data_IF_852149210254
#
_entry.id   IF_852149210254
#
_cell.length_a   1.000
_cell.length_b   1.000
_cell.length_c   1.000
_cell.angle_alpha   90.00
_cell.angle_beta   90.00
_cell.angle_gamma   90.00
#
_symmetry.space_group_name_H-M   'P 1'
#
loop_
_entity.id
_entity.type
_entity.pdbx_description
1 polymer ?
#
# COMPACT_ATOMS: atom_id res chain seq x y z
N UNK A 1 -36.25 -24.48 2.07
CA UNK A 1 -35.68 -23.75 2.67
C UNK A 1 -33.94 -24.02 3.84
N UNK A 2 -33.55 -25.82 2.79
CA UNK A 2 -32.53 -25.97 3.06
C UNK A 2 -31.24 -25.55 2.24
N UNK A 3 -31.28 -25.09 0.90
CA UNK A 3 -30.22 -24.59 0.29
C UNK A 3 -29.98 -23.37 0.24
N UNK A 4 -31.18 -22.27 1.02
CA UNK A 4 -30.56 -21.23 0.78
C UNK A 4 -29.43 -20.40 2.18
N UNK A 5 -29.42 -21.50 3.60
CA UNK A 5 -28.51 -21.54 4.59
C UNK A 5 -27.55 -22.11 3.91
N UNK A 6 -27.50 -22.76 3.17
CA UNK A 6 -25.98 -23.44 2.83
C UNK A 6 -25.10 -22.54 1.65
N UNK A 7 -25.99 -21.95 0.86
CA UNK A 7 -24.98 -20.64 0.03
C UNK A 7 -24.77 -19.35 0.66
N UNK A 8 -25.52 -19.14 1.48
CA UNK A 8 -25.12 -18.13 2.67
C UNK A 8 -23.67 -18.35 3.51
N UNK A 9 -23.47 -20.06 4.03
CA UNK A 9 -22.05 -20.61 4.65
C UNK A 9 -21.11 -20.41 3.70
N UNK A 10 -21.40 -20.74 2.15
CA UNK A 10 -20.32 -20.60 1.28
C UNK A 10 -19.70 -19.44 0.67
N UNK A 11 -20.72 -18.32 0.79
CA UNK A 11 -20.09 -16.86 0.33
C UNK A 11 -19.46 -16.11 1.71
N UNK A 12 -19.90 -16.13 2.64
CA UNK A 12 -19.09 -16.04 3.83
C UNK A 12 -17.81 -16.20 4.01
N UNK A 13 -17.60 -17.84 3.70
CA UNK A 13 -16.18 -18.54 3.92
C UNK A 13 -15.04 -17.87 2.78
N UNK A 14 -15.90 -17.59 1.40
CA UNK A 14 -14.77 -17.58 0.26
C UNK A 14 -14.71 -15.78 0.42
N UNK A 15 -15.23 -15.06 1.03
CA UNK A 15 -14.83 -13.52 1.15
C UNK A 15 -14.14 -13.39 2.85
N UNK A 16 -14.03 -14.37 3.63
CA UNK A 16 -12.84 -14.86 4.46
C UNK A 16 -12.16 -14.87 3.61
N UNK A 17 -12.18 -16.20 3.30
CA UNK A 17 -10.83 -16.37 2.15
C UNK A 17 -9.88 -15.57 1.67
N UNK A 18 -10.47 -14.43 0.64
CA UNK A 18 -9.84 -13.48 0.00
C UNK A 18 -9.14 -12.59 0.80
N UNK A 19 -10.03 -12.32 2.70
CA UNK A 19 -9.00 -10.92 2.97
C UNK A 19 -8.03 -11.70 3.58
N UNK A 20 -8.42 -13.01 4.04
CA UNK A 20 -7.58 -13.75 4.55
C UNK A 20 -6.10 -14.40 3.96
N UNK A 21 -6.41 -14.27 2.51
CA UNK A 21 -5.41 -14.68 1.35
C UNK A 21 -4.52 -13.71 0.72
N UNK A 22 -5.07 -12.20 1.16
CA UNK A 22 -4.45 -10.46 0.70
C UNK A 22 -3.32 -10.45 2.29
N UNK A 23 -4.02 -10.80 2.99
CA UNK A 23 -3.62 -10.92 5.03
C UNK A 23 -2.37 -11.80 4.63
N UNK A 24 -2.63 -13.02 4.37
CA UNK A 24 -1.54 -13.93 4.37
C UNK A 24 -0.44 -13.74 3.54
N UNK A 25 -0.63 -13.14 2.36
CA UNK A 25 0.20 -13.30 1.51
C UNK A 25 1.52 -11.72 2.09
N UNK A 26 0.69 -10.32 2.91
CA UNK A 26 1.67 -9.66 3.70
C UNK A 26 2.38 -10.19 5.12
N UNK A 27 1.62 -11.27 5.64
CA UNK A 27 1.91 -11.81 6.81
C UNK A 27 3.47 -12.48 6.08
N UNK A 28 3.14 -13.54 5.36
CA UNK A 28 4.03 -14.28 4.55
C UNK A 28 5.30 -13.33 4.52
N UNK A 29 5.10 -12.50 3.50
CA UNK A 29 6.26 -11.34 3.27
C UNK A 29 7.21 -10.66 4.20
N UNK A 30 6.21 -10.29 5.20
CA UNK A 30 6.83 -9.85 6.81
C UNK A 30 7.41 -10.93 7.25
N UNK A 31 7.15 -12.47 7.49
CA UNK A 31 7.72 -13.04 7.94
C UNK A 31 9.21 -13.39 7.09
N UNK A 32 9.34 -13.80 6.03
CA UNK A 32 10.40 -13.51 5.21
C UNK A 32 11.39 -12.68 5.08
N UNK A 33 10.89 -11.63 5.79
CA UNK A 33 12.15 -10.42 5.63
C UNK A 33 12.42 -10.86 7.23
N UNK A 34 11.61 -10.70 8.19
CA UNK A 34 12.03 -11.00 9.71
C UNK A 34 12.73 -12.44 9.78
N UNK A 35 12.87 -13.23 8.87
CA UNK A 35 13.46 -14.05 8.97
C UNK A 35 14.98 -13.93 8.24
N UNK A 36 15.31 -13.24 7.47
CA UNK A 36 16.59 -12.33 6.65
C UNK A 36 17.00 -11.61 7.69
N UNK A 37 16.17 -10.96 8.64
CA UNK A 37 16.87 -9.78 10.00
C UNK A 37 17.56 -11.00 10.97
N UNK A 38 16.81 -11.87 11.15
CA UNK A 38 17.62 -13.09 12.56
C UNK A 38 18.86 -13.49 11.71
N UNK A 39 18.49 -13.78 10.29
CA UNK A 39 19.77 -14.62 9.87
C UNK A 39 21.12 -13.42 9.46
N UNK A 40 20.84 -12.39 9.08
CA UNK A 40 21.57 -11.14 8.86
C UNK A 40 22.26 -10.76 9.88
N UNK A 41 21.38 -10.92 11.16
CA UNK A 41 21.74 -10.64 12.41
C UNK A 41 22.90 -11.31 13.21
N UNK A 42 22.69 -12.93 13.04
CA UNK A 42 22.95 -13.85 13.71
C UNK A 42 24.54 -13.83 12.82
N UNK A 43 24.84 -13.38 11.41
CA UNK A 43 26.03 -13.79 11.21
C UNK A 43 26.61 -12.30 11.34
N UNK A 44 25.93 -11.14 11.85
CA UNK A 44 26.96 -9.71 12.11
C UNK A 44 27.56 -10.20 13.06
N UNK A 45 26.60 -10.56 14.36
CA UNK A 45 27.01 -10.67 15.66
C UNK A 45 27.97 -11.87 15.69
N UNK A 46 28.01 -13.02 14.30
CA UNK A 46 29.12 -13.85 14.75
C UNK A 46 30.61 -13.38 14.07
N UNK A 47 30.52 -12.42 13.67
CA UNK A 47 32.03 -11.95 13.21
C UNK A 47 32.22 -10.89 13.90
N UNK A 48 31.10 -10.45 14.83
CA UNK A 48 31.55 -9.42 15.71
C UNK A 48 32.50 -9.91 16.93
N UNK A 49 31.67 -11.17 17.12
CA UNK A 49 32.48 -12.11 17.96
C UNK A 49 34.03 -12.56 17.66
N UNK A 50 34.21 -13.10 16.24
CA UNK A 50 35.26 -13.81 15.79
C UNK A 50 36.57 -13.15 15.67
N UNK A 51 35.72 -11.82 14.98
CA UNK A 51 36.87 -10.42 14.54
C UNK A 51 37.64 -10.08 15.84
N UNK A 52 36.82 -10.84 17.57
CA UNK A 52 37.58 -9.78 18.23
C UNK A 52 37.09 -8.10 18.77
N UNK A 53 36.41 -7.91 17.97
CA UNK A 53 35.80 -6.66 18.24
C UNK A 53 34.93 -6.37 19.86
N UNK A 54 34.97 -7.38 20.68
CA UNK A 54 34.31 -7.35 21.71
C UNK A 54 35.41 -7.56 22.77
N UNK A 55 36.78 -8.01 22.55
CA UNK A 55 37.39 -8.74 23.70
C UNK A 55 37.38 -10.08 23.98
N UNK A 56 37.60 -10.69 24.88
CA UNK A 56 38.13 -11.79 25.17
C UNK A 56 36.88 -12.52 26.44
N UNK A 57 35.77 -11.42 26.32
CA UNK A 57 34.86 -11.86 27.27
C UNK A 57 32.95 -12.60 26.11
N UNK A 58 33.53 -13.40 25.66
CA UNK A 58 32.31 -14.42 24.37
C UNK A 58 31.90 -14.48 25.84
N UNK A 59 30.89 -14.60 26.45
CA UNK A 59 30.23 -15.40 27.74
C UNK A 59 29.22 -15.99 26.43
N UNK A 60 29.06 -17.59 27.66
CA UNK A 60 28.45 -18.91 26.40
C UNK A 60 26.95 -17.97 25.79
N UNK A 61 26.08 -17.19 26.46
CA UNK A 61 25.00 -16.17 26.15
C UNK A 61 25.06 -15.85 24.44
N UNK A 62 26.24 -15.36 24.25
CA UNK A 62 26.51 -14.46 22.75
C UNK A 62 26.00 -15.67 21.72
N UNK A 63 26.79 -16.60 21.76
CA UNK A 63 26.55 -17.84 21.18
C UNK A 63 25.45 -18.23 21.11
N UNK A 64 24.56 -18.69 22.27
CA UNK A 64 23.07 -18.83 22.45
C UNK A 64 22.60 -17.59 21.77
N UNK A 65 22.21 -16.45 21.93
CA UNK A 65 21.58 -15.79 21.10
C UNK A 65 21.82 -15.58 19.53
N UNK A 66 23.56 -16.01 19.34
CA UNK A 66 23.27 -16.20 17.76
C UNK A 66 22.45 -17.34 17.74
N UNK A 67 23.04 -18.56 17.96
CA UNK A 67 21.95 -19.77 17.90
C UNK A 67 20.27 -19.76 17.12
N UNK A 68 19.96 -18.98 18.58
CA UNK A 68 18.13 -18.92 18.61
C UNK A 68 18.25 -17.77 16.97
N UNK A 69 18.84 -16.86 16.86
CA UNK A 69 18.67 -16.31 15.95
C UNK A 69 18.60 -16.83 14.54
N UNK A 70 19.72 -17.71 14.35
CA UNK A 70 19.75 -18.38 12.97
C UNK A 70 18.69 -19.42 13.06
N UNK A 71 18.37 -20.00 13.97
CA UNK A 71 17.10 -20.64 14.14
C UNK A 71 16.06 -20.48 14.11
N UNK A 72 15.82 -19.43 14.55
CA UNK A 72 14.20 -18.55 14.16
C UNK A 72 14.33 -17.89 12.82
N UNK A 73 15.27 -17.51 12.21
CA UNK A 73 15.06 -17.22 10.74
C UNK A 73 15.26 -18.52 10.05
N UNK A 74 16.16 -19.36 10.27
CA UNK A 74 16.16 -20.78 9.30
C UNK A 74 14.05 -20.78 9.28
N UNK A 75 13.63 -20.99 10.96
CA UNK A 75 12.04 -21.52 10.98
C UNK A 75 11.20 -20.54 10.37
N UNK A 76 11.58 -19.28 10.32
CA UNK A 76 10.55 -18.32 9.54
C UNK A 76 10.57 -18.46 7.83
N UNK A 77 11.84 -19.12 7.79
CA UNK A 77 11.81 -19.38 5.82
C UNK A 77 11.23 -20.53 5.56
N UNK A 78 11.41 -21.52 6.59
CA UNK A 78 10.92 -22.63 6.07
C UNK A 78 9.28 -22.47 6.41
N UNK A 79 9.13 -22.08 7.17
CA UNK A 79 7.59 -21.91 8.14
C UNK A 79 6.93 -20.68 7.33
N UNK A 80 7.11 -19.76 6.89
CA UNK A 80 6.67 -18.91 6.31
C UNK A 80 5.03 -18.59 6.19
N UNK A 81 5.12 -19.83 5.42
CA UNK A 81 2.96 -19.92 5.70
C UNK A 81 2.27 -20.35 6.33
N UNK A 82 3.21 -20.70 7.53
CA UNK A 82 2.36 -21.25 8.45
C UNK A 82 2.06 -20.52 9.61
N UNK A 83 3.14 -19.17 9.42
CA UNK A 83 3.07 -17.92 10.66
C UNK A 83 1.87 -17.08 10.57
N UNK A 84 2.11 -16.80 12.20
CA UNK A 84 0.53 -15.74 12.13
C UNK A 84 0.94 -14.68 12.99
N UNK A 85 0.16 -13.21 12.64
CA UNK A 85 0.04 -12.02 13.20
C UNK A 85 1.15 -11.84 14.94
N UNK A 86 0.18 -12.93 15.64
CA UNK A 86 0.53 -13.02 17.14
C UNK A 86 1.80 -13.53 17.23
N UNK A 87 2.47 -14.51 16.11
CA UNK A 87 4.01 -15.00 16.15
C UNK A 87 5.11 -14.18 16.01
N UNK A 88 4.37 -13.42 15.00
CA UNK A 88 5.25 -12.41 14.29
C UNK A 88 5.59 -11.35 15.67
N UNK A 89 4.31 -10.90 16.76
CA UNK A 89 4.47 -9.80 17.68
C UNK A 89 6.10 -10.57 19.05
N UNK A 90 5.24 -12.00 19.12
CA UNK A 90 6.34 -12.50 19.97
C UNK A 90 7.46 -12.58 19.80
N UNK A 91 7.98 -12.80 18.41
CA UNK A 91 9.33 -12.95 18.21
C UNK A 91 9.86 -11.57 18.15
N UNK A 92 9.26 -10.18 17.65
CA UNK A 92 9.37 -9.18 17.84
C UNK A 92 9.71 -8.69 19.66
N UNK A 93 8.84 -9.20 20.22
CA UNK A 93 9.48 -8.93 21.60
C UNK A 93 10.53 -9.70 22.11
N UNK A 94 10.49 -11.20 21.90
CA UNK A 94 11.76 -11.72 22.45
C UNK A 94 13.29 -11.33 21.79
N UNK A 95 13.11 -10.65 19.95
CA UNK A 95 14.19 -10.27 19.70
C UNK A 95 14.75 -9.33 20.74
N UNK A 96 13.98 -8.25 21.34
CA UNK A 96 13.56 -6.95 21.84
C UNK A 96 14.75 -7.23 23.48
N UNK A 97 14.49 -8.14 24.26
CA UNK A 97 14.34 -8.84 25.14
C UNK A 97 15.67 -9.11 24.70
N UNK A 98 16.15 -10.08 24.20
CA UNK A 98 17.58 -10.49 23.67
C UNK A 98 18.49 -9.65 23.44
N UNK A 99 18.32 -8.79 22.73
CA UNK A 99 19.17 -7.52 22.11
C UNK A 99 19.70 -7.03 23.64
N UNK A 100 18.37 -6.69 24.15
CA UNK A 100 18.70 -6.22 25.44
C UNK A 100 19.52 -6.76 26.81
N UNK A 101 19.18 -8.10 26.51
CA UNK A 101 19.93 -9.19 27.66
C UNK A 101 21.56 -9.05 26.83
N UNK A 102 21.35 -8.99 25.50
CA UNK A 102 23.25 -8.72 25.09
C UNK A 102 23.82 -7.34 25.75
N UNK A 103 22.84 -6.42 25.76
CA UNK A 103 23.67 -5.14 25.69
C UNK A 103 23.81 -5.28 27.87
N UNK A 104 22.64 -5.79 28.43
CA UNK A 104 23.14 -5.85 29.77
C UNK A 104 24.40 -6.64 30.18
N UNK A 105 24.71 -7.99 29.17
CA UNK A 105 25.99 -9.15 29.39
C UNK A 105 27.12 -8.40 28.85
N UNK A 106 26.84 -7.22 27.98
CA UNK A 106 28.34 -6.40 27.57
C UNK A 106 29.43 -5.88 27.91
N UNK A 107 30.29 -6.95 28.77
CA UNK A 107 31.14 -6.18 28.84
C UNK A 107 32.29 -5.56 28.84
N UNK A 108 32.06 -4.69 26.80
CA UNK A 108 33.04 -4.12 26.76
C UNK A 108 33.77 -3.23 26.81
N UNK A 109 35.01 -2.54 26.53
CA UNK A 109 35.60 -1.52 26.14
C UNK A 109 34.83 -0.22 25.77
N UNK A 110 33.98 -0.55 24.97
CA UNK A 110 32.70 0.42 24.42
C UNK A 110 32.45 0.13 23.78
N UNK A 111 30.73 -0.27 24.64
CA UNK A 111 29.56 -1.17 24.42
C UNK A 111 28.37 -0.56 24.04
N UNK A 112 28.33 0.55 24.09
CA UNK A 112 27.52 1.43 23.22
C UNK A 112 27.27 1.03 21.37
N UNK A 113 28.47 1.06 20.55
CA UNK A 113 28.07 1.28 19.15
C UNK A 113 27.69 0.07 18.47
N UNK A 114 28.37 -1.47 19.07
CA UNK A 114 28.03 -2.30 18.52
C UNK A 114 26.98 -3.55 18.17
N UNK A 115 26.42 -3.08 19.70
CA UNK A 115 24.62 -3.73 20.11
C UNK A 115 23.45 -2.62 19.88
N UNK A 116 23.58 -1.63 19.61
CA UNK A 116 22.85 -0.24 19.49
C UNK A 116 22.17 -0.87 18.03
N UNK A 117 22.83 -1.08 17.03
CA UNK A 117 23.08 -1.53 15.19
C UNK A 117 21.48 -2.63 15.48
N UNK A 118 21.86 -3.81 16.36
CA UNK A 118 20.80 -4.48 16.72
C UNK A 118 19.35 -3.99 16.50
N UNK A 119 19.20 -3.08 17.75
CA UNK A 119 17.81 -2.57 17.56
C UNK A 119 17.56 -1.62 16.44
N UNK A 120 18.61 -1.39 15.60
CA UNK A 120 18.32 -0.47 14.09
C UNK A 120 17.17 -0.96 13.41
N UNK A 121 17.38 -2.89 12.96
CA UNK A 121 16.92 -3.54 12.15
C UNK A 121 15.37 -3.71 12.88
N UNK A 122 15.35 -3.64 14.14
CA UNK A 122 13.89 -4.15 14.52
C UNK A 122 12.86 -2.57 14.05
N UNK A 123 13.69 -1.92 14.37
CA UNK A 123 12.72 -0.54 14.03
C UNK A 123 12.61 -0.16 12.37
N UNK A 124 13.64 -0.49 11.81
CA UNK A 124 13.58 -0.36 9.96
C UNK A 124 12.27 -1.71 9.64
N UNK A 125 12.42 -2.60 10.67
CA UNK A 125 11.47 -4.15 10.00
C UNK A 125 10.22 -3.21 10.51
N UNK A 126 9.96 -2.34 11.60
CA UNK A 126 8.68 -2.16 12.16
C UNK A 126 7.89 -1.09 11.67
N UNK A 127 8.51 0.08 11.13
CA UNK A 127 8.34 0.81 10.21
C UNK A 127 8.19 0.70 8.89
N UNK A 128 8.82 -0.77 8.26
CA UNK A 128 8.78 -1.16 7.03
C UNK A 128 7.28 -1.95 7.18
N UNK A 129 6.51 -2.90 7.38
CA UNK A 129 6.12 -4.20 7.72
C UNK A 129 5.34 -3.51 8.60
N UNK A 130 4.80 -3.28 9.57
CA UNK A 130 3.84 -2.65 10.53
C UNK A 130 2.68 -1.11 10.46
N UNK A 131 2.07 -1.66 10.99
CA UNK A 131 0.85 -0.10 10.71
C UNK A 131 1.75 0.82 12.07
N UNK A 132 1.37 2.42 11.83
CA UNK A 132 2.15 3.18 12.11
C UNK A 132 1.86 3.26 13.55
N UNK A 133 1.10 2.74 14.54
CA UNK A 133 0.90 2.45 15.99
C UNK A 133 1.57 1.41 16.44
N UNK A 134 1.74 0.27 15.70
CA UNK A 134 2.22 -0.75 15.75
C UNK A 134 4.25 -0.60 15.64
N UNK A 135 4.82 0.88 14.64
CA UNK A 135 5.77 1.00 14.98
C UNK A 135 6.11 1.98 15.73
N UNK A 136 5.57 2.45 16.41
CA UNK A 136 5.23 3.25 17.57
C UNK A 136 5.34 2.85 18.68
N UNK A 137 4.89 1.32 19.18
CA UNK A 137 4.44 0.83 20.02
C UNK A 137 6.39 -0.16 20.26
N UNK A 138 6.58 -0.78 19.28
CA UNK A 138 7.92 -0.97 19.34
C UNK A 138 9.08 -0.04 19.07
N UNK A 139 8.91 0.72 18.67
CA UNK A 139 9.80 1.82 19.38
C UNK A 139 9.92 2.69 20.29
N UNK A 140 9.10 2.17 21.28
CA UNK A 140 8.61 2.81 22.66
C UNK A 140 9.03 1.35 23.36
N UNK A 141 8.82 0.22 23.31
CA UNK A 141 9.36 -1.18 23.68
C UNK A 141 10.86 -0.90 23.75
N UNK A 142 11.65 -0.90 22.35
CA UNK A 142 12.98 -0.68 22.48
C UNK A 142 13.63 0.35 22.77
N UNK A 143 13.21 1.41 22.97
CA UNK A 143 13.59 2.35 23.94
C UNK A 143 13.64 2.08 25.52
N UNK A 144 12.40 1.02 25.95
CA UNK A 144 12.23 1.08 27.08
C UNK A 144 13.34 -0.24 27.73
N UNK A 145 13.72 -1.21 26.75
CA UNK A 145 14.59 -2.24 26.96
C UNK A 145 15.75 -1.45 27.01
N UNK A 146 16.74 -0.83 25.84
CA UNK A 146 17.56 -0.24 25.84
C UNK A 146 17.63 0.32 27.38
N UNK A 147 16.88 1.25 28.03
CA UNK A 147 17.29 2.18 29.11
C UNK A 147 17.39 1.21 30.14
N UNK A 148 16.83 0.07 30.06
CA UNK A 148 17.02 -0.77 31.60
C UNK A 148 18.01 -1.48 31.46
N UNK A 149 18.33 -1.62 30.35
CA UNK A 149 19.85 -2.76 30.05
C UNK A 149 21.06 -1.74 30.41
N UNK A 150 20.79 -0.78 29.63
CA UNK A 150 22.09 0.48 29.95
C UNK A 150 22.10 0.84 31.28
N UNK A 151 21.12 0.68 32.23
CA UNK A 151 20.52 1.06 33.51
C UNK A 151 21.93 0.55 34.64
N UNK A 152 21.48 -0.76 34.33
CA UNK A 152 22.00 -1.81 35.22
C UNK A 152 23.40 -2.21 34.62
N UNK A 153 23.75 -1.94 33.24
CA UNK A 153 25.06 -2.48 33.16
C UNK A 153 26.89 -1.47 33.24
N UNK A 154 27.61 -2.36 33.46
CA UNK A 154 28.62 -1.96 33.68
C UNK A 154 29.68 -0.98 32.49
N UNK A 155 29.32 -1.21 31.64
CA UNK A 155 29.88 -0.99 30.49
C UNK A 155 29.49 0.37 30.02
N UNK A 156 28.54 1.14 30.49
CA UNK A 156 27.73 2.57 30.20
C UNK A 156 28.24 3.70 31.17
N UNK A 157 28.80 4.66 30.70
CA UNK A 157 29.52 4.92 31.89
C UNK A 157 28.09 6.74 32.28
N UNK A 158 27.42 6.70 30.86
CA UNK A 158 26.34 7.73 31.21
C UNK A 158 25.04 7.53 30.94
N UNK A 159 24.25 6.65 31.82
CA UNK A 159 23.20 5.75 31.12
C UNK A 159 22.05 6.81 30.51
N UNK A 160 21.89 7.86 30.88
CA UNK A 160 20.79 8.96 30.65
C UNK A 160 21.14 9.49 29.42
N UNK A 161 22.56 9.67 29.46
CA UNK A 161 22.74 10.73 28.02
C UNK A 161 22.62 9.49 27.00
N UNK A 162 23.22 7.98 26.86
CA UNK A 162 22.96 7.50 26.32
C UNK A 162 21.61 7.32 25.62
N UNK A 163 21.04 6.31 26.66
CA UNK A 163 19.08 6.53 26.39
C UNK A 163 18.66 7.75 25.46
N UNK A 164 18.98 9.05 26.14
CA UNK A 164 18.16 10.18 25.30
C UNK A 164 18.87 10.03 23.82
N UNK A 165 19.81 9.94 24.14
CA UNK A 165 20.69 9.56 21.91
C UNK A 165 20.30 8.90 21.46
N UNK A 166 20.00 7.70 21.95
CA UNK A 166 19.29 6.58 21.73
C UNK A 166 17.68 7.01 21.17
N UNK A 167 16.79 6.86 22.10
CA UNK A 167 15.64 7.75 21.59
C UNK A 167 15.54 8.44 20.65
N UNK A 168 16.41 9.46 20.47
CA UNK A 168 16.25 10.58 19.52
C UNK A 168 16.41 10.16 18.35
N UNK A 169 17.81 8.92 17.99
CA UNK A 169 17.93 8.13 16.83
C UNK A 169 16.51 7.81 16.31
N UNK A 170 15.93 6.89 17.29
CA UNK A 170 14.41 5.80 17.08
C UNK A 170 14.13 6.71 16.53
N UNK A 171 13.32 7.47 16.80
CA UNK A 171 12.53 8.79 16.38
C UNK A 171 12.72 9.55 15.88
N UNK A 172 13.93 9.53 14.91
CA UNK A 172 14.48 10.66 13.81
C UNK A 172 14.19 9.53 12.58
N UNK A 173 15.14 7.97 12.69
CA UNK A 173 15.11 6.93 11.75
C UNK A 173 13.42 6.47 11.91
N UNK A 174 12.42 6.66 12.45
CA UNK A 174 11.26 6.23 12.55
C UNK A 174 10.54 7.55 11.49
N UNK A 175 10.66 8.53 11.54
CA UNK A 175 9.78 9.40 10.80
C UNK A 175 10.97 9.60 9.60
N UNK A 176 12.25 9.02 9.32
CA UNK A 176 12.65 9.34 7.98
C UNK A 176 12.22 7.65 7.08
N UNK A 177 12.41 7.05 7.45
CA UNK A 177 11.93 5.26 7.13
C UNK A 177 10.25 5.78 6.65
N UNK A 178 9.46 6.58 7.53
CA UNK A 178 7.97 6.84 7.03
C UNK A 178 7.77 7.50 5.92
N UNK A 179 8.85 8.44 5.90
CA UNK A 179 8.33 9.89 4.81
C UNK A 179 8.85 8.96 3.64
N UNK A 180 10.38 7.75 3.67
CA UNK A 180 10.46 7.09 2.42
C UNK A 180 9.77 5.82 2.02
N UNK A 181 9.18 5.83 2.91
CA UNK A 181 8.00 4.31 2.65
C UNK A 181 6.69 4.96 2.11
N UNK A 182 6.15 6.35 2.22
CA UNK A 182 5.51 6.80 1.91
C UNK A 182 5.79 7.44 0.62
N UNK A 183 6.60 7.90 0.57
CA UNK A 183 7.22 8.74 -1.09
C UNK A 183 7.41 7.50 -2.02
N UNK A 184 7.50 6.09 -1.53
CA UNK A 184 7.30 5.40 -2.29
C UNK A 184 6.15 4.85 -2.76
N UNK A 185 5.10 4.76 -1.66
CA UNK A 185 4.29 4.64 -2.14
C UNK A 185 3.45 5.63 -3.01
N UNK A 186 3.77 7.11 -2.91
CA UNK A 186 3.70 8.06 -3.10
C UNK A 186 3.99 8.14 -5.04
N UNK A 187 4.66 7.59 -5.23
CA UNK A 187 5.35 6.96 -6.53
C UNK A 187 4.88 5.81 -7.33
N UNK A 188 3.74 5.00 -6.75
CA UNK A 188 2.76 4.03 -7.68
C UNK A 188 1.86 4.91 -8.36
N UNK A 189 2.23 4.49 -10.07
CA UNK A 189 1.29 5.67 -10.74
C UNK A 189 0.04 4.28 -10.97
N UNK A 190 0.20 3.29 -10.75
CA UNK A 190 -0.99 2.33 -10.88
C UNK A 190 -1.89 1.91 -9.47
N UNK A 191 -2.93 1.87 -10.05
CA UNK A 191 -4.37 1.02 -8.84
C UNK A 191 -4.12 -0.16 -8.88
N UNK A 192 -3.76 -0.73 -6.95
CA UNK A 192 -3.62 -1.96 -6.87
C UNK A 192 -4.35 -2.97 -7.06
N UNK A 193 -5.35 -2.66 -7.52
CA UNK A 193 -6.75 -3.39 -7.68
C UNK A 193 -6.94 -3.53 -9.13
N UNK A 194 -6.71 -2.66 -9.65
CA UNK A 194 -7.02 -2.72 -11.40
C UNK A 194 -5.93 -2.50 -12.06
N UNK A 195 -5.04 -2.52 -11.84
CA UNK A 195 -3.89 -2.23 -12.17
C UNK A 195 -4.02 -1.17 -13.78
N UNK A 196 -4.98 -0.08 -13.40
CA UNK A 196 -5.16 0.98 -14.68
C UNK A 196 -4.59 1.95 -13.67
N UNK A 197 -3.84 2.96 -14.41
CA UNK A 197 -3.12 4.19 -13.99
C UNK A 197 -4.23 4.37 -12.93
N UNK A 198 -3.59 5.30 -11.43
CA UNK A 198 -4.67 5.75 -11.16
C UNK A 198 -4.39 7.10 -10.67
N UNK A 199 -5.28 8.05 -9.99
CA UNK A 199 -5.84 9.18 -10.05
C UNK A 199 -4.55 9.88 -10.37
N UNK A 200 -3.75 9.71 -9.49
CA UNK A 200 -2.14 10.75 -9.66
C UNK A 200 -1.65 10.59 -10.59
N UNK A 201 -1.54 9.70 -11.34
CA UNK A 201 -0.90 9.24 -12.85
C UNK A 201 -1.90 10.23 -13.48
N UNK A 202 -3.13 10.30 -13.46
CA UNK A 202 -3.96 10.92 -14.48
C UNK A 202 -3.40 12.71 -14.31
N UNK A 203 -3.90 13.05 -13.40
CA UNK A 203 -3.75 13.90 -12.90
C UNK A 203 -2.22 14.62 -13.43
N UNK A 204 -0.90 14.22 -13.82
CA UNK A 204 0.38 14.38 -13.69
C UNK A 204 -0.21 14.40 -15.18
N UNK A 205 -0.45 13.45 -16.47
CA UNK A 205 -1.02 13.28 -17.70
C UNK A 205 -1.78 14.33 -18.41
N UNK A 206 -2.68 14.96 -17.00
CA UNK A 206 -3.69 15.96 -17.40
C UNK A 206 -2.47 17.37 -17.91
N UNK A 207 -1.59 17.55 -16.57
CA UNK A 207 -0.66 19.00 -16.58
C UNK A 207 0.23 18.69 -17.71
N UNK A 208 0.66 17.63 -18.14
CA UNK A 208 1.75 18.04 -19.16
C UNK A 208 1.28 17.91 -20.24
N UNK A 209 0.12 17.57 -20.57
CA UNK A 209 -0.76 17.47 -21.97
C UNK A 209 -1.82 18.88 -22.24
N UNK A 210 -2.07 19.40 -20.85
CA UNK A 210 -3.21 20.53 -21.21
C UNK A 210 -2.44 21.60 -20.51
N UNK A 211 -0.85 21.57 -19.82
CA UNK A 211 -0.10 22.88 -19.33
C UNK A 211 -0.37 24.15 -20.26
N UNK A 212 -0.51 25.27 -19.69
CA UNK A 212 0.09 26.64 -19.98
C UNK A 212 0.52 26.42 -21.47
N UNK A 213 1.61 25.56 -21.72
CA UNK A 213 2.68 26.05 -22.90
C UNK A 213 2.28 24.84 -24.11
N UNK A 214 1.18 23.70 -23.33
CA UNK A 214 0.76 22.90 -24.65
C UNK A 214 -0.54 23.45 -25.42
N UNK A 215 -0.10 24.11 -26.51
CA UNK A 215 -1.03 24.97 -27.66
C UNK A 215 -0.65 24.36 -28.39
N UNK A 216 -1.21 22.88 -28.50
CA UNK A 216 -1.62 22.05 -29.79
C UNK A 216 -3.10 22.37 -30.22
N UNK A 217 -3.48 22.44 -31.69
CA UNK A 217 -4.76 22.29 -31.99
C UNK A 217 -5.09 21.25 -32.46
N UNK A 218 -4.84 20.26 -31.09
CA UNK A 218 -5.06 19.16 -31.16
C UNK A 218 -6.51 18.73 -29.94
N UNK A 219 -7.48 18.34 -30.52
CA UNK A 219 -8.54 17.93 -30.10
C UNK A 219 -8.52 17.20 -28.51
N UNK A 220 -8.97 17.61 -27.87
CA UNK A 220 -9.07 16.90 -26.21
C UNK A 220 -10.47 16.33 -25.65
N UNK A 221 -10.38 15.15 -25.74
CA UNK A 221 -11.78 14.68 -25.01
C UNK A 221 -11.34 13.87 -23.47
N UNK A 222 -12.33 14.52 -22.47
CA UNK A 222 -12.85 14.25 -21.03
C UNK A 222 -13.88 13.17 -20.72
N UNK A 223 -13.93 12.32 -20.30
CA UNK A 223 -14.78 11.77 -19.51
C UNK A 223 -14.48 11.13 -18.23
N UNK A 224 -15.66 11.40 -17.57
CA UNK A 224 -15.99 10.63 -16.26
C UNK A 224 -17.30 9.61 -16.27
N UNK A 225 -16.75 8.60 -15.77
CA UNK A 225 -17.41 7.19 -16.31
C UNK A 225 -17.45 6.71 -14.16
N UNK A 226 -19.24 6.42 -13.86
CA UNK A 226 -19.58 5.93 -12.74
C UNK A 226 -20.08 4.74 -13.44
N UNK A 227 -19.78 3.97 -12.11
CA UNK A 227 -20.55 2.51 -12.38
C UNK A 227 -21.79 3.13 -11.15
N UNK A 228 -22.97 2.66 -12.28
CA UNK A 228 -24.21 2.66 -11.51
C UNK A 228 -25.06 1.74 -10.73
N UNK A 229 -25.41 1.66 -9.47
CA UNK A 229 -25.73 1.48 -8.82
C UNK A 229 -24.33 -0.22 -8.00
N UNK A 230 -23.45 0.61 -8.05
CA UNK A 230 -22.44 -0.04 -7.73
C UNK A 230 -22.20 -0.68 -6.35
N UNK A 231 -22.57 0.32 -5.41
CA UNK A 231 -23.51 0.27 -3.94
C UNK A 231 -23.87 -0.93 -3.67
N UNK A 232 -25.15 -1.57 -4.35
CA UNK A 232 -26.42 -2.31 -4.39
C UNK A 232 -25.16 -3.40 -4.76
N UNK A 233 -24.28 -3.50 -5.74
CA UNK A 233 -23.29 -4.56 -5.95
C UNK A 233 -22.58 -4.98 -4.58
N UNK A 234 -22.27 -4.13 -3.69
CA UNK A 234 -21.32 -4.51 -2.81
C UNK A 234 -22.17 -4.90 -1.85
N UNK A 235 -23.41 -4.10 -1.48
CA UNK A 235 -24.45 -4.53 -0.38
C UNK A 235 -25.21 -5.72 -0.74
N UNK A 236 -25.19 -6.11 -1.41
CA UNK A 236 -25.98 -7.30 -2.10
C UNK A 236 -25.34 -8.31 -2.45
N UNK A 237 -23.93 -8.43 -2.90
CA UNK A 237 -23.43 -9.26 -3.56
C UNK A 237 -22.00 -9.37 -2.39
N UNK A 238 -21.38 -8.55 -1.92
CA UNK A 238 -20.22 -7.65 -0.99
C UNK A 238 -19.03 -7.62 -1.86
N UNK A 239 -18.49 -6.49 -1.12
CA UNK A 239 -17.10 -5.52 -1.63
C UNK A 239 -16.23 -6.80 -2.61
N UNK A 240 -16.28 -7.73 -2.11
CA UNK A 240 -15.29 -8.82 -3.26
C UNK A 240 -16.15 -8.76 -4.34
N UNK A 241 -16.94 -8.86 -4.72
CA UNK A 241 -17.70 -9.12 -5.82
C UNK A 241 -17.68 -7.52 -6.51
N UNK A 242 -17.46 -6.40 -5.42
CA UNK A 242 -17.52 -5.41 -6.33
C UNK A 242 -16.23 -5.43 -6.72
N UNK A 243 -15.13 -5.33 -6.07
CA UNK A 243 -13.56 -5.51 -6.26
C UNK A 243 -13.15 -6.26 -8.09
N UNK A 244 -14.13 -7.40 -7.94
CA UNK A 244 -13.80 -8.33 -9.32
C UNK A 244 -14.61 -7.47 -10.57
N UNK A 245 -16.26 -6.70 -10.25
CA UNK A 245 -16.47 -5.90 -11.10
C UNK A 245 -15.29 -5.03 -11.80
N UNK A 246 -14.53 -4.08 -10.56
CA UNK A 246 -14.16 -2.92 -11.20
C UNK A 246 -12.70 -3.73 -11.79
N UNK A 247 -12.14 -5.01 -11.82
CA UNK A 247 -11.15 -6.11 -12.18
C UNK A 247 -11.63 -6.55 -13.61
N UNK A 248 -12.92 -6.58 -14.09
CA UNK A 248 -13.15 -7.34 -14.69
C UNK A 248 -13.49 -6.24 -16.08
N UNK A 249 -13.73 -5.09 -15.70
CA UNK A 249 -14.24 -3.93 -16.46
C UNK A 249 -12.66 -3.28 -16.98
N UNK A 250 -12.10 -3.23 -15.97
CA UNK A 250 -10.77 -2.78 -16.03
C UNK A 250 -9.96 -3.52 -17.32
N UNK A 251 -10.20 -4.93 -16.62
CA UNK A 251 -9.28 -5.93 -18.60
C UNK A 251 -10.00 -5.94 -19.67
N UNK A 252 -11.11 -5.77 -19.16
CA UNK A 252 -12.27 -5.46 -20.96
C UNK A 252 -12.11 -3.77 -21.70
N UNK A 253 -11.69 -3.06 -20.68
CA UNK A 253 -11.62 -1.51 -21.12
C UNK A 253 -10.25 -1.12 -22.26
N UNK A 254 -9.06 -1.79 -20.96
CA UNK A 254 -7.79 -1.95 -21.35
C UNK A 254 -7.44 -1.64 -22.82
N UNK A 255 -7.78 -2.85 -23.40
CA UNK A 255 -6.98 -3.20 -24.82
C UNK A 255 -8.65 -2.35 -25.74
N UNK A 256 -8.82 -1.22 -25.83
CA UNK A 256 -9.79 -0.90 -26.48
C UNK A 256 -9.02 0.45 -26.29
N UNK A 257 -8.67 0.91 -25.27
CA UNK A 257 -7.48 2.39 -24.74
C UNK A 257 -6.24 2.27 -25.90
N UNK A 258 -6.38 2.89 -26.99
CA UNK A 258 -4.91 3.63 -27.83
C UNK A 258 -3.72 3.65 -26.85
N UNK A 259 -2.70 3.37 -27.60
CA UNK A 259 -1.46 4.61 -26.91
C UNK A 259 -1.04 5.69 -27.39
N UNK A 260 -1.12 6.63 -25.65
CA UNK A 260 -1.85 7.90 -25.86
C UNK A 260 -2.61 8.58 -24.74
N UNK A 261 -3.79 7.66 -24.88
CA UNK A 261 -5.19 8.22 -24.15
C UNK A 261 -4.53 7.45 -22.75
N UNK A 262 -5.71 8.19 -21.71
CA UNK A 262 -5.05 7.59 -20.31
C UNK A 262 -6.40 7.38 -19.72
N UNK A 263 -6.86 5.86 -19.20
CA UNK A 263 -7.90 5.29 -18.40
C UNK A 263 -7.44 5.26 -17.09
N UNK A 264 -7.58 5.71 -16.27
CA UNK A 264 -7.48 5.79 -14.90
C UNK A 264 -8.80 5.35 -13.87
N UNK A 265 -8.42 4.69 -12.84
CA UNK A 265 -9.42 4.89 -11.85
C UNK A 265 -9.77 5.99 -11.08
N UNK A 266 -10.51 6.55 -11.11
CA UNK A 266 -10.42 8.34 -10.43
C UNK A 266 -10.28 7.58 -8.85
N UNK A 267 -11.37 7.19 -8.35
CA UNK A 267 -11.52 6.46 -7.21
C UNK A 267 -12.78 5.74 -6.51
N UNK A 268 -12.70 4.81 -5.85
CA UNK A 268 -14.20 3.73 -5.33
C UNK A 268 -14.74 2.87 -6.88
N UNK A 269 -15.51 3.47 -7.39
CA UNK A 269 -16.11 3.16 -8.49
C UNK A 269 -16.06 4.37 -9.81
N UNK A 270 -15.38 4.75 -9.57
CA UNK A 270 -15.55 6.32 -10.84
C UNK A 270 -14.15 6.29 -11.94
N UNK A 271 -14.37 6.05 -12.78
CA UNK A 271 -13.28 5.72 -14.28
C UNK A 271 -12.89 7.39 -14.54
N UNK A 272 -12.61 7.29 -15.21
CA UNK A 272 -11.47 8.68 -15.88
C UNK A 272 -10.92 8.66 -17.38
N UNK A 273 -11.35 8.86 -17.97
CA UNK A 273 -10.82 9.02 -19.73
C UNK A 273 -10.42 9.98 -20.29
N UNK A 274 -9.17 10.42 -20.58
CA UNK A 274 -8.50 11.27 -21.30
C UNK A 274 -7.91 10.89 -22.76
N UNK A 275 -8.08 11.58 -23.41
CA UNK A 275 -8.13 11.44 -25.39
C UNK A 275 -7.21 12.36 -25.49
N UNK A 276 -6.46 12.21 -26.68
CA UNK A 276 -5.30 13.29 -27.04
C UNK A 276 -5.57 13.14 -28.71
N UNK A 277 -5.80 14.42 -29.60
CA UNK A 277 -6.08 13.89 -31.04
C UNK A 277 -6.81 13.16 -31.67
N UNK A 278 -7.97 12.84 -31.14
CA UNK A 278 -9.00 11.97 -31.06
C UNK A 278 -10.25 13.44 -31.88
N UNK A 279 -10.64 12.74 -33.13
CA UNK A 279 -12.04 13.58 -33.57
C UNK A 279 -12.80 13.51 -32.31
N UNK A 280 -14.05 14.59 -32.41
CA UNK A 280 -15.27 14.10 -31.73
C UNK A 280 -16.33 13.31 -32.10
N UNK A 281 -15.76 12.26 -33.24
CA UNK A 281 -16.50 10.90 -33.38
C UNK A 281 -15.78 10.06 -33.25
N UNK A 282 -14.57 9.92 -33.25
CA UNK A 282 -13.46 8.75 -32.27
C UNK A 282 -13.94 8.78 -31.33
N UNK A 283 -13.54 9.77 -29.97
CA UNK A 283 -13.91 9.90 -28.87
C UNK A 283 -15.28 9.45 -28.07
N UNK A 284 -16.50 9.63 -29.26
CA UNK A 284 -17.60 9.44 -29.30
C UNK A 284 -17.88 7.83 -29.32
N UNK A 285 -17.43 7.58 -30.30
CA UNK A 285 -17.17 5.96 -30.62
C UNK A 285 -16.57 5.05 -29.29
N UNK A 286 -15.13 5.68 -29.00
CA UNK A 286 -14.60 4.88 -27.79
C UNK A 286 -15.45 4.76 -26.54
N UNK A 287 -16.01 5.79 -26.39
CA UNK A 287 -17.49 5.87 -25.30
C UNK A 287 -18.64 4.54 -25.35
N UNK A 288 -18.86 4.87 -26.29
CA UNK A 288 -19.31 4.01 -26.73
C UNK A 288 -19.19 2.20 -26.58
N UNK A 289 -18.13 2.10 -27.40
CA UNK A 289 -17.17 0.97 -27.04
C UNK A 289 -16.83 0.65 -25.79
N UNK A 290 -16.72 1.33 -24.97
CA UNK A 290 -16.68 1.39 -23.21
C UNK A 290 -18.40 0.68 -22.80
N UNK A 291 -18.81 1.42 -23.18
CA UNK A 291 -19.88 1.21 -22.46
C UNK A 291 -20.75 -0.14 -22.87
N UNK A 292 -20.47 -0.62 -24.29
CA UNK A 292 -20.54 -1.70 -24.69
C UNK A 292 -20.17 -2.74 -23.72
N UNK A 293 -19.18 -2.82 -23.82
CA UNK A 293 -18.20 -3.85 -23.16
C UNK A 293 -18.54 -3.99 -21.71
N UNK A 294 -19.16 -2.67 -21.14
CA UNK A 294 -19.34 -2.75 -19.47
C UNK A 294 -21.03 -3.07 -19.59
N UNK A 295 -21.57 -2.76 -20.63
CA UNK A 295 -23.03 -3.22 -20.18
C UNK A 295 -23.65 -4.69 -20.01
N UNK A 296 -22.74 -5.98 -20.37
CA UNK A 296 -22.75 -7.51 -20.05
C UNK A 296 -22.61 -7.62 -18.39
N UNK A 297 -22.11 -5.96 -17.72
CA UNK A 297 -22.00 -6.75 -16.17
C UNK A 297 -22.53 -5.43 -15.25
N UNK A 298 -22.83 -4.37 -15.60
CA UNK A 298 -24.09 -3.72 -15.28
C UNK A 298 -23.72 -2.17 -16.41
N UNK A 299 -25.08 -1.09 -15.46
CA UNK A 299 -25.30 -0.02 -16.32
C UNK A 299 -24.00 1.00 -15.80
N UNK A 300 -23.72 1.76 -16.57
CA UNK A 300 -22.30 3.41 -16.35
C UNK A 300 -23.20 4.24 -17.01
N UNK A 301 -22.78 5.15 -15.83
CA UNK A 301 -23.04 6.79 -16.25
C UNK A 301 -22.32 7.16 -16.53
N UNK A 302 -22.37 8.30 -17.83
CA UNK A 302 -20.95 9.04 -18.79
C UNK A 302 -21.22 10.30 -18.50
N UNK A 303 -20.43 11.28 -18.09
CA UNK A 303 -20.12 12.28 -18.25
C UNK A 303 -18.76 13.00 -18.87
N UNK A 304 -19.13 13.72 -20.49
CA UNK A 304 -18.20 13.89 -20.85
C UNK A 304 -17.93 15.87 -21.47
N UNK A 305 -16.79 16.11 -21.98
CA UNK A 305 -16.65 17.33 -22.38
C UNK A 305 -15.55 17.43 -23.69
N UNK A 306 -15.57 17.86 -24.68
CA UNK A 306 -14.54 18.08 -25.77
C UNK A 306 -14.01 19.52 -25.04
N UNK A 307 -12.39 19.76 -24.97
CA UNK A 307 -12.05 20.98 -24.27
C UNK A 307 -11.61 22.29 -25.85
N UNK A 308 -13.06 23.46 -25.11
CA UNK A 308 -12.50 24.36 -25.65
C UNK A 308 -11.15 25.17 -25.98
N UNK A 309 -11.42 26.05 -26.65
CA UNK A 309 -10.10 27.11 -27.01
C UNK A 309 -10.08 27.46 -25.67
N UNK A 310 -8.60 27.46 -25.74
CA UNK A 310 -8.44 28.33 -23.90
C UNK A 310 -9.12 27.45 -22.62
N UNK A 311 -9.67 26.43 -22.68
CA UNK A 311 -9.94 25.91 -21.04
C UNK A 311 -8.95 25.30 -20.76
N UNK A 312 -8.82 25.31 -19.30
CA UNK A 312 -8.02 24.37 -18.35
C UNK A 312 -8.32 23.26 -18.28
N UNK A 313 -7.54 22.28 -17.76
CA UNK A 313 -7.99 21.09 -17.13
C UNK A 313 -9.06 21.10 -16.14
N UNK A 314 -8.93 21.84 -15.54
CA UNK A 314 -10.11 21.71 -13.93
C UNK A 314 -11.27 22.94 -14.81
N UNK A 315 -11.44 23.42 -16.00
CA UNK A 315 -12.60 24.10 -16.68
C UNK A 315 -13.83 22.42 -17.22
N UNK A 316 -12.55 21.57 -17.97
CA UNK A 316 -13.08 20.56 -18.88
C UNK A 316 -13.46 19.53 -17.42
N UNK A 317 -12.95 19.07 -16.11
CA UNK A 317 -13.13 18.23 -15.50
C UNK A 317 -14.04 18.85 -15.17
N UNK A 318 -14.86 20.16 -14.37
CA UNK A 318 -15.65 20.49 -14.12
C UNK A 318 -17.33 20.44 -15.09
N UNK A 319 -17.18 20.56 -16.07
CA UNK A 319 -17.77 20.63 -17.97
C UNK A 319 -18.19 19.00 -17.54
N UNK A 320 -17.25 18.17 -17.66
CA UNK A 320 -17.82 16.37 -17.48
C UNK A 320 -18.54 16.40 -15.94
N UNK A 321 -17.89 16.63 -15.04
CA UNK A 321 -18.75 16.07 -13.48
C UNK A 321 -20.29 17.11 -13.82
N UNK A 322 -20.50 17.76 -14.52
CA UNK A 322 -21.81 18.50 -14.57
C UNK A 322 -22.63 17.64 -15.47
N UNK A 323 -21.84 16.90 -16.24
CA UNK A 323 -22.57 16.27 -17.29
C UNK A 323 -22.79 14.56 -16.91
N UNK A 324 -22.32 14.27 -16.00
CA UNK A 324 -22.39 12.86 -14.94
C UNK A 324 -23.07 13.20 -14.67
N UNK A 325 -23.16 13.90 -12.97
CA UNK A 325 -24.60 14.45 -12.19
C UNK A 325 -25.86 14.43 -13.35
N UNK A 326 -26.28 15.23 -14.24
CA UNK A 326 -27.27 15.17 -15.47
C UNK A 326 -27.35 13.57 -15.76
N UNK A 327 -26.53 12.76 -16.00
CA UNK A 327 -26.49 11.55 -16.43
C UNK A 327 -27.13 10.61 -15.85
N UNK A 328 -26.69 10.82 -14.42
CA UNK A 328 -27.48 10.16 -13.51
C UNK A 328 -28.49 10.67 -13.59
N UNK A 329 -29.18 11.61 -13.27
CA UNK A 329 -30.52 12.22 -13.15
C UNK A 329 -31.54 11.64 -14.31
N UNK A 330 -30.94 11.47 -15.26
CA UNK A 330 -32.12 11.51 -16.61
C UNK A 330 -31.95 9.30 -16.24
N UNK A 331 -30.78 8.72 -16.23
CA UNK A 331 -31.01 7.19 -15.59
C UNK A 331 -32.34 6.98 -14.24
N UNK A 332 -32.11 7.79 -13.37
CA UNK A 332 -32.91 7.90 -12.04
C UNK A 332 -34.62 8.14 -12.59
N UNK A 333 -34.22 9.03 -13.68
CA UNK A 333 -35.90 9.26 -14.29
C UNK A 333 -36.59 8.84 -15.32
N UNK A 334 -35.77 8.05 -15.61
CA UNK A 334 -36.15 6.95 -16.93
C UNK A 334 -36.14 5.14 -16.43
N UNK A 335 -35.63 5.66 -15.04
CA UNK A 335 -35.61 4.32 -14.85
C UNK A 335 -35.28 2.99 -15.51
N UNK A 336 -33.84 2.81 -15.42
CA UNK A 336 -33.39 1.79 -16.22
C UNK A 336 -32.85 1.57 -18.23
N UNK A 337 -33.04 3.19 -18.30
CA UNK A 337 -31.70 3.72 -19.48
C UNK A 337 -30.27 4.68 -19.51
N UNK A 338 -29.55 4.22 -19.98
CA UNK A 338 -27.95 4.65 -19.99
C UNK A 338 -28.02 5.99 -20.42
N UNK A 339 -27.13 6.80 -19.83
CA UNK A 339 -26.71 8.69 -19.89
C UNK A 339 -25.81 8.91 -20.04
N UNK A 340 -25.62 8.89 -21.15
CA UNK A 340 -24.45 9.93 -21.86
C UNK A 340 -24.43 11.39 -22.39
N UNK A 341 -24.21 11.88 -21.85
CA UNK A 341 -24.29 13.40 -21.67
C UNK A 341 -23.10 14.58 -21.77
N UNK A 342 -23.63 15.32 -23.09
CA UNK A 342 -22.60 16.43 -23.20
C UNK A 342 -22.43 17.54 -22.44
N UNK A 343 -21.18 17.96 -22.08
CA UNK A 343 -21.40 19.38 -21.00
C UNK A 343 -21.39 20.84 -21.67
N UNK A 344 -21.61 20.75 -23.47
CA UNK A 344 -21.87 21.72 -24.04
C UNK A 344 -23.67 22.41 -24.07
N UNK A 345 -24.13 20.83 -23.38
CA UNK A 345 -25.96 21.22 -23.77
C UNK A 345 -26.58 21.73 -22.09
N UNK A 346 -25.59 22.73 -22.04
CA UNK A 346 -25.93 23.61 -20.71
C UNK A 346 -26.41 24.60 -20.94
N UNK A 347 -27.38 25.33 -22.01
CA UNK A 347 -28.00 26.65 -22.24
C UNK A 347 -29.15 26.53 -21.16
#
# INVERSE_FOLDING_TARGET
MTTHRMRRHFNAKRIFALQAESTAKRVEEAVFWLGGVFIGGALVATVTIVVGLGGNAYSFIYWLLVAVNALLGGLNLLLRNRLTVPILHAELVATIIGVSTAVFESHFTDPAVMTIVFYFWLLLFAFSFLSLPGGVLYSVLTVIGFVIAVSFSSGFTTPLADSLFFAGTVVITGIFVRRLVAQLALQSYEDELTGLPNRRYFELQCRQLLGPESFTDETVGLALIDLDDFKHINDSLGHLQGDRTLVELSSLWRPVIRKGDVLARWGGDEFILLTFGSSEEEFLALLGRLFDLASSHLSISVGYGIRGRNETYEDLLIKCDRALYRAKERADSERFEYAIVNGSNLG
#
